data_IF_458221017229
#
_entry.id   IF_458221017229
#
_cell.length_a   1.000
_cell.length_b   1.000
_cell.length_c   1.000
_cell.angle_alpha   90.00
_cell.angle_beta   90.00
_cell.angle_gamma   90.00
#
_symmetry.space_group_name_H-M   'P 1'
#
loop_
_entity.id
_entity.type
_entity.pdbx_description
1 polymer ?
#
# COMPACT_ATOMS: atom_id res chain seq x y z
N UNK A 1 -6.37 -0.43 -12.00
CA UNK A 1 -6.98 -0.94 -10.83
C UNK A 1 -6.71 -0.03 -9.95
N UNK A 2 -7.59 -0.04 -8.64
CA UNK A 2 -6.90 0.67 -7.39
C UNK A 2 -5.85 0.10 -6.33
N UNK A 3 -5.20 -0.81 -7.18
CA UNK A 3 -4.93 -1.64 -6.47
C UNK A 3 -5.06 -2.93 -4.92
N UNK A 4 -4.08 -4.05 -4.44
CA UNK A 4 -4.91 -4.90 -3.78
C UNK A 4 -4.10 -4.46 -2.67
N UNK A 5 -5.32 -3.22 -1.85
CA UNK A 5 -5.07 -2.81 -0.93
C UNK A 5 -6.27 -3.32 0.42
N UNK A 6 -6.05 -3.56 1.53
CA UNK A 6 -7.29 -4.47 2.38
C UNK A 6 -8.04 -3.27 2.33
N UNK A 7 -7.80 -1.91 2.68
CA UNK A 7 -9.06 -0.95 2.54
C UNK A 7 -9.71 -0.82 1.26
N UNK A 8 -9.22 -1.09 0.37
CA UNK A 8 -9.93 -1.10 -1.17
C UNK A 8 -10.69 -2.68 -1.13
N UNK A 9 -10.20 -3.88 -1.16
CA UNK A 9 -10.75 -5.23 -1.06
C UNK A 9 -11.91 -5.16 0.02
N UNK A 10 -11.60 -4.68 0.84
CA UNK A 10 -13.24 -4.82 2.11
C UNK A 10 -14.18 -3.80 1.87
N UNK A 11 -13.81 -2.48 1.15
CA UNK A 11 -14.77 -2.12 0.39
C UNK A 11 -15.97 -2.29 -0.43
N UNK A 12 -15.24 -3.58 -1.61
CA UNK A 12 -15.68 -4.32 -2.61
C UNK A 12 -16.56 -5.49 -1.80
N UNK A 13 -16.55 -6.08 -0.56
CA UNK A 13 -16.86 -7.08 0.39
C UNK A 13 -16.01 -8.45 0.23
N UNK A 14 -14.80 -8.13 -0.53
CA UNK A 14 -13.62 -9.23 -1.02
C UNK A 14 -13.19 -9.87 0.36
N UNK A 15 -13.36 -8.99 1.07
CA UNK A 15 -12.37 -9.33 2.53
C UNK A 15 -13.19 -9.07 3.34
N UNK A 16 -12.95 -9.45 4.87
CA UNK A 16 -13.48 -9.10 6.33
C UNK A 16 -13.28 -7.91 7.17
N UNK A 17 -11.80 -7.79 6.86
CA UNK A 17 -11.42 -6.47 7.48
C UNK A 17 -10.75 -5.52 6.68
N UNK A 18 -10.64 -3.90 7.02
CA UNK A 18 -10.14 -3.41 5.73
C UNK A 18 -8.44 -2.96 6.69
N UNK A 19 -7.83 -4.10 7.60
CA UNK A 19 -6.85 -3.75 8.35
C UNK A 19 -5.85 -4.77 7.44
N UNK A 20 -4.46 -3.73 7.67
CA UNK A 20 -3.53 -4.65 7.82
C UNK A 20 -3.23 -5.88 8.71
N UNK A 21 -2.15 -6.65 8.28
CA UNK A 21 -1.71 -7.29 9.45
C UNK A 21 -0.96 -6.51 10.59
N UNK A 22 -0.53 -5.38 10.38
CA UNK A 22 -0.34 -4.30 11.32
C UNK A 22 -1.13 -3.75 12.43
N UNK A 23 -2.22 -4.21 12.03
CA UNK A 23 -3.55 -3.46 13.15
C UNK A 23 -4.07 -2.27 12.29
N UNK A 24 -3.30 -1.61 11.73
CA UNK A 24 -3.83 -0.10 10.76
C UNK A 24 -4.36 -0.20 9.73
N UNK A 25 -5.37 0.35 9.01
CA UNK A 25 -6.06 0.70 7.70
C UNK A 25 -4.55 0.06 6.74
N UNK A 26 -4.89 -0.35 5.95
CA UNK A 26 -4.28 -1.11 4.62
C UNK A 26 -4.58 -0.61 3.40
N UNK A 27 -4.53 0.97 3.89
CA UNK A 27 -4.63 1.59 2.56
C UNK A 27 -3.29 1.90 1.82
N UNK A 28 -3.10 2.70 0.26
CA UNK A 28 -2.55 2.77 -0.30
C UNK A 28 -1.13 3.46 0.28
N UNK A 29 -1.44 4.77 0.96
CA UNK A 29 -0.95 5.61 1.85
C UNK A 29 0.54 4.79 2.85
N UNK A 30 -0.65 3.79 3.61
CA UNK A 30 0.06 3.10 5.01
C UNK A 30 0.85 2.44 4.57
N UNK A 31 0.98 1.50 3.18
CA UNK A 31 1.85 0.76 2.86
C UNK A 31 3.34 1.39 2.31
N UNK A 32 2.78 3.22 1.75
CA UNK A 32 3.84 4.08 0.95
C UNK A 32 4.77 4.41 2.49
N UNK A 33 4.18 4.75 3.42
CA UNK A 33 4.35 5.76 4.30
C UNK A 33 5.12 5.32 5.62
N UNK A 34 4.02 4.64 5.88
CA UNK A 34 4.18 4.56 7.23
C UNK A 34 3.72 2.46 7.74
N UNK A 35 3.93 1.84 7.20
CA UNK A 35 3.54 0.14 7.16
C UNK A 35 5.27 -0.12 7.66
N UNK A 36 4.61 -0.67 9.04
CA UNK A 36 5.76 -1.87 9.64
C UNK A 36 6.50 -2.89 8.44
N UNK A 37 5.44 -3.49 7.33
CA UNK A 37 5.56 -4.18 6.50
C UNK A 37 7.12 -3.75 5.85
N UNK A 38 6.78 -2.71 5.27
CA UNK A 38 7.27 -2.17 3.86
C UNK A 38 8.53 -0.80 4.14
N UNK A 39 8.58 -0.90 5.45
CA UNK A 39 9.34 0.41 6.68
C UNK A 39 10.50 0.31 5.76
N UNK A 40 11.20 -0.83 4.66
CA UNK A 40 12.82 -0.60 4.45
C UNK A 40 12.29 0.51 2.72
N UNK A 41 11.23 -0.05 2.26
CA UNK A 41 10.41 0.68 1.66
C UNK A 41 10.06 2.00 0.89
N UNK A 42 9.61 2.42 2.91
CA UNK A 42 9.03 3.82 2.79
C UNK A 42 9.37 5.23 1.79
N UNK A 43 8.14 5.41 1.49
CA UNK A 43 8.80 6.93 0.63
C UNK A 43 8.97 8.24 1.76
N UNK A 44 9.35 9.41 1.30
CA UNK A 44 8.94 10.41 2.24
C UNK A 44 7.71 10.93 1.93
N UNK A 45 7.05 11.01 2.96
CA UNK A 45 5.49 11.88 2.92
C UNK A 45 5.99 13.16 2.24
N UNK A 46 4.89 13.67 1.34
CA UNK A 46 5.09 15.25 0.72
C UNK A 46 4.23 16.09 1.16
N UNK A 47 4.92 16.77 1.11
CA UNK A 47 4.51 18.09 2.19
C UNK A 47 3.07 18.41 0.70
N UNK A 48 1.94 19.20 1.43
CA UNK A 48 0.72 19.24 1.43
C UNK A 48 1.04 20.06 -0.09
N UNK A 49 1.36 21.75 -0.03
CA UNK A 49 2.44 22.32 -1.17
C UNK A 49 3.31 21.68 -2.15
N UNK A 50 3.87 20.84 -1.97
CA UNK A 50 4.30 19.96 -2.45
C UNK A 50 4.25 18.93 -3.42
N UNK A 51 3.02 18.25 -3.01
CA UNK A 51 2.34 17.23 -3.55
C UNK A 51 2.79 17.00 -5.13
N UNK A 52 2.60 17.95 -6.02
CA UNK A 52 2.25 18.00 -7.63
C UNK A 52 3.82 17.58 -7.98
N UNK A 53 4.84 18.34 -7.23
CA UNK A 53 6.32 18.08 -7.59
C UNK A 53 6.90 16.85 -6.81
N UNK A 54 6.44 16.50 -5.95
CA UNK A 54 7.00 15.10 -5.33
C UNK A 54 6.64 13.75 -6.15
N UNK A 55 5.34 14.03 -6.79
CA UNK A 55 4.92 13.33 -7.83
C UNK A 55 5.11 12.96 -9.00
N UNK A 56 5.64 14.16 -9.41
CA UNK A 56 7.20 14.15 -11.13
C UNK A 56 8.21 13.35 -10.14
N UNK A 57 8.66 13.76 -9.29
CA UNK A 57 9.95 13.54 -9.00
C UNK A 57 9.82 12.09 -8.78
N UNK A 58 8.73 11.48 -8.40
CA UNK A 58 8.70 9.81 -7.98
C UNK A 58 8.53 9.59 -9.30
N UNK A 59 7.99 9.89 -10.36
CA UNK A 59 7.77 9.35 -11.82
C UNK A 59 9.39 9.79 -12.79
N UNK A 60 9.93 10.21 -12.35
CA UNK A 60 11.38 10.09 -12.81
C UNK A 60 12.32 9.03 -12.40
N UNK A 61 12.17 9.12 -11.11
CA UNK A 61 12.99 8.21 -10.34
C UNK A 61 12.69 7.09 -9.87
N UNK A 62 13.73 6.32 -10.27
CA UNK A 62 13.94 4.17 -10.75
C UNK A 62 14.15 4.15 -9.48
N UNK A 63 14.43 4.33 -8.14
CA UNK A 63 14.58 3.82 -6.73
C UNK A 63 13.20 4.01 -6.38
N UNK A 64 12.71 5.14 -6.51
CA UNK A 64 11.53 5.30 -5.70
C UNK A 64 10.42 4.47 -6.46
N UNK A 65 10.29 4.17 -7.76
CA UNK A 65 9.45 3.40 -8.34
C UNK A 65 9.63 1.80 -7.98
N UNK A 66 10.84 1.67 -8.03
CA UNK A 66 11.75 0.38 -7.27
C UNK A 66 10.96 0.30 -5.87
N UNK A 67 11.14 1.05 -4.77
CA UNK A 67 10.04 1.08 -3.77
C UNK A 67 8.63 0.91 -3.59
N UNK A 68 8.26 1.71 -4.07
CA UNK A 68 6.31 1.42 -4.48
C UNK A 68 5.91 0.35 -5.16
N UNK A 69 6.94 -0.61 -6.18
CA UNK A 69 7.12 -1.84 -6.45
C UNK A 69 6.79 -2.84 -5.45
N UNK A 70 8.20 -2.88 -4.39
CA UNK A 70 8.27 -3.61 -3.30
C UNK A 70 6.90 -3.69 -2.23
N UNK A 71 6.70 -2.37 -1.97
CA UNK A 71 5.25 -2.43 -0.83
C UNK A 71 4.24 -2.44 -1.37
N UNK A 72 3.77 -2.80 -2.89
CA UNK A 72 2.32 -2.84 -3.37
C UNK A 72 2.30 -4.02 -3.82
N UNK A 73 3.70 -5.09 -3.52
CA UNK A 73 3.55 -6.57 -4.34
C UNK A 73 3.52 -7.32 -2.70
N UNK A 74 4.08 -6.62 -1.48
CA UNK A 74 3.93 -7.09 -0.38
C UNK A 74 2.56 -6.91 0.23
N UNK A 75 1.50 -5.74 -0.24
CA UNK A 75 0.12 -5.43 -0.03
C UNK A 75 -0.84 -6.55 -0.67
N UNK A 76 -0.03 -7.25 -2.01
CA UNK A 76 -0.56 -8.04 -2.65
C UNK A 76 -0.87 -9.56 -2.38
N UNK A 77 0.09 -9.91 -1.14
CA UNK A 77 0.60 -10.75 -0.86
C UNK A 77 -0.07 -11.10 0.15
N UNK A 78 -0.26 -10.27 1.32
CA UNK A 78 -1.11 -10.49 2.33
C UNK A 78 -2.67 -10.41 1.85
N UNK A 79 -3.01 -9.67 0.65
CA UNK A 79 -3.95 -9.46 0.61
C UNK A 79 -4.95 -10.77 0.06
N UNK A 80 -3.86 -11.99 -0.73
CA UNK A 80 -4.17 -12.74 -1.40
C UNK A 80 -4.30 -14.17 -0.62
N UNK A 81 -3.20 -13.57 0.42
CA UNK A 81 -3.64 -14.44 2.19
C UNK A 81 -4.64 -14.75 2.49
N UNK A 82 -5.32 -13.39 2.68
CA UNK A 82 -6.84 -12.90 3.51
C UNK A 82 -7.93 -13.36 2.78
N UNK A 83 -7.89 -13.90 1.41
CA UNK A 83 -8.62 -13.90 0.31
C UNK A 83 -8.91 -15.27 0.68
N UNK A 84 -8.07 -15.86 0.99
CA UNK A 84 -7.83 -17.42 1.11
C UNK A 84 -8.27 -17.71 2.31
N UNK A 85 -8.28 -17.34 3.48
CA UNK A 85 -7.98 -17.79 4.83
C UNK A 85 -9.87 -17.21 4.69
N UNK A 86 -10.58 -16.29 4.26
CA UNK A 86 -12.24 -16.29 4.17
C UNK A 86 -13.04 -17.37 3.90
N UNK A 87 -12.74 -18.45 3.25
CA UNK A 87 -12.82 -19.04 2.49
C UNK A 87 -13.56 -20.21 3.60
N UNK A 88 -13.46 -20.28 4.66
CA UNK A 88 -13.44 -21.36 5.84
C UNK A 88 -15.08 -21.28 6.26
#
# INVERSE_FOLDING_TARGET
>A
GHGPFPYYLHRFKRIGSPLCACGLVGDADHYTFDCSLTKEFHLLKPADEHKAFWFRNLASNSQAIGKMTQAFRISNELCDSLTRDGDN
#
